data_IF_873400552558
#
_entry.id   IF_873400552558
#
_cell.length_a   1.000
_cell.length_b   1.000
_cell.length_c   1.000
_cell.angle_alpha   90.00
_cell.angle_beta   90.00
_cell.angle_gamma   90.00
#
_symmetry.space_group_name_H-M   'P 1'
#
loop_
_entity.id
_entity.type
_entity.pdbx_description
1 polymer ?
#
# COMPACT_ATOMS: atom_id res chain seq x y z
N UNK A 1 20.09 20.20 -8.69
CA UNK A 1 19.50 19.21 -8.32
C UNK A 1 19.24 18.30 -9.39
N UNK A 2 20.13 17.82 -10.29
CA UNK A 2 19.68 17.38 -11.32
C UNK A 2 18.44 16.31 -11.77
N UNK A 3 17.40 16.30 -12.71
CA UNK A 3 16.81 15.34 -12.93
C UNK A 3 16.56 13.77 -12.86
N UNK A 4 18.01 13.30 -13.38
CA UNK A 4 18.14 12.22 -13.10
C UNK A 4 18.85 11.57 -12.03
N UNK A 5 19.50 12.49 -11.33
CA UNK A 5 19.81 11.89 -9.56
C UNK A 5 18.24 11.75 -8.92
N UNK A 6 17.06 12.51 -9.04
CA UNK A 6 16.43 12.25 -8.56
C UNK A 6 15.71 11.01 -9.07
N UNK A 7 15.62 10.92 -10.64
CA UNK A 7 15.01 9.14 -10.48
C UNK A 7 15.69 8.26 -10.13
N UNK A 8 17.23 8.09 -10.41
CA UNK A 8 17.91 7.34 -9.71
C UNK A 8 17.68 7.03 -8.11
N UNK A 9 17.32 7.95 -7.32
CA UNK A 9 17.26 7.84 -5.97
C UNK A 9 15.68 7.27 -5.81
N UNK A 10 14.99 8.10 -6.47
CA UNK A 10 13.24 6.88 -6.61
C UNK A 10 13.38 5.84 -6.57
N UNK A 11 14.40 5.15 -7.65
CA UNK A 11 14.38 3.86 -8.35
C UNK A 11 14.69 3.12 -7.02
N UNK A 12 16.47 3.57 -6.22
CA UNK A 12 16.41 2.59 -5.19
C UNK A 12 15.60 2.48 -4.00
N UNK A 13 15.09 3.52 -4.07
CA UNK A 13 13.82 3.35 -2.58
C UNK A 13 12.74 2.46 -3.00
N UNK A 14 12.46 2.79 -4.69
CA UNK A 14 11.49 1.96 -5.09
C UNK A 14 12.04 0.41 -4.43
N UNK A 15 12.89 -0.11 -5.36
CA UNK A 15 13.65 -1.57 -5.28
C UNK A 15 13.63 -1.79 -3.53
N UNK A 16 14.16 -0.80 -3.29
CA UNK A 16 14.30 -1.44 -1.52
C UNK A 16 12.54 -1.78 -0.97
N UNK A 17 11.68 -0.77 -1.28
CA UNK A 17 10.09 -1.07 -0.50
C UNK A 17 9.70 -2.26 -1.59
N UNK A 18 9.82 -2.94 -2.42
CA UNK A 18 9.35 -3.57 -2.92
C UNK A 18 9.97 -5.16 -2.22
N UNK A 19 11.03 -4.89 -2.39
CA UNK A 19 12.07 -6.07 -1.62
C UNK A 19 11.20 -6.43 -0.25
N UNK A 20 11.19 -5.71 0.49
CA UNK A 20 10.75 -5.35 1.78
C UNK A 20 9.19 -6.25 1.76
N UNK A 21 8.39 -5.52 1.30
CA UNK A 21 6.77 -5.64 1.14
C UNK A 21 6.90 -7.41 0.26
N UNK A 22 7.62 -8.27 -0.72
CA UNK A 22 7.78 -8.88 -0.83
C UNK A 22 7.87 -10.25 -0.03
N UNK A 23 8.86 -9.83 1.04
CA UNK A 23 8.80 -10.73 1.83
C UNK A 23 8.32 -10.81 3.06
N UNK A 24 7.48 -10.23 2.75
CA UNK A 24 6.05 -10.59 4.17
C UNK A 24 5.60 -11.86 3.85
N UNK A 25 5.36 -12.59 4.97
CA UNK A 25 4.52 -13.52 5.14
C UNK A 25 3.12 -13.58 5.01
N UNK A 26 2.45 -14.44 4.34
CA UNK A 26 0.83 -14.23 4.64
C UNK A 26 0.18 -13.87 5.58
N UNK A 27 0.66 -14.28 6.68
CA UNK A 27 0.12 -14.05 7.67
C UNK A 27 0.25 -12.16 7.85
N UNK A 28 1.05 -11.85 8.09
CA UNK A 28 1.58 -10.85 8.18
C UNK A 28 1.26 -9.69 7.44
N UNK A 29 0.67 -10.18 5.71
CA UNK A 29 0.09 -9.42 4.88
C UNK A 29 -1.04 -9.21 5.56
N UNK A 30 -1.84 -10.06 5.87
CA UNK A 30 -3.72 -10.36 6.43
C UNK A 30 -3.85 -9.68 7.76
N UNK A 31 -3.32 -9.54 8.35
CA UNK A 31 -2.54 -9.06 10.24
C UNK A 31 -2.77 -7.33 9.88
N UNK A 32 -1.41 -6.95 8.83
CA UNK A 32 -1.53 -5.93 8.34
C UNK A 32 -2.18 -5.19 7.72
N UNK A 33 -2.64 -5.73 6.97
CA UNK A 33 -4.11 -4.78 5.66
C UNK A 33 -5.22 -5.05 7.00
N UNK A 34 -6.03 -6.03 7.58
CA UNK A 34 -7.06 -5.72 8.69
C UNK A 34 -6.96 -4.87 9.32
N UNK A 35 -5.40 -4.24 9.81
CA UNK A 35 -5.34 -3.02 10.22
C UNK A 35 -5.24 -2.16 9.53
N UNK A 36 -5.12 -1.61 8.26
CA UNK A 36 -4.94 -0.84 7.58
C UNK A 36 -6.62 -0.24 7.33
N UNK A 37 -7.09 -1.38 6.58
CA UNK A 37 -9.10 -1.47 6.31
C UNK A 37 -9.18 -0.92 7.39
N UNK A 38 -9.21 -1.41 8.63
CA UNK A 38 -9.85 -0.73 9.75
C UNK A 38 -9.67 0.69 9.81
N UNK A 39 -8.58 1.29 10.20
CA UNK A 39 -8.66 2.20 9.89
C UNK A 39 -9.20 3.10 8.77
N UNK A 40 -9.53 2.61 7.77
CA UNK A 40 -9.94 3.31 6.59
C UNK A 40 -11.30 3.61 6.87
N UNK A 41 -12.12 2.03 7.09
CA UNK A 41 -13.43 2.54 7.05
C UNK A 41 -13.90 2.84 8.21
N UNK A 42 -12.97 3.27 9.51
CA UNK A 42 -13.16 3.84 10.87
C UNK A 42 -13.22 5.62 10.65
N UNK A 43 -12.36 6.04 9.29
CA UNK A 43 -12.23 7.29 8.51
C UNK A 43 -13.53 8.58 8.35
N UNK A 44 -13.68 9.22 8.72
CA UNK A 44 -14.73 10.37 8.28
C UNK A 44 -14.78 10.55 6.94
N UNK A 45 -13.38 10.53 6.32
CA UNK A 45 -13.44 10.99 4.92
C UNK A 45 -14.02 9.73 3.89
N UNK A 46 -13.96 8.41 4.59
CA UNK A 46 -14.61 7.50 4.02
C UNK A 46 -15.93 7.14 4.11
N UNK A 47 -16.08 7.41 4.78
CA UNK A 47 -17.69 7.43 5.74
C UNK A 47 -18.61 8.44 4.56
N UNK A 48 -17.80 9.81 4.66
CA UNK A 48 -18.73 10.65 3.92
C UNK A 48 -18.84 10.51 2.45
N UNK A 49 -17.73 9.56 1.68
CA UNK A 49 -17.82 9.71 0.10
C UNK A 49 -18.63 8.89 0.10
N UNK A 50 -19.31 9.68 -1.01
CA UNK A 50 -20.81 9.02 -2.07
C UNK A 50 -20.25 7.91 -3.05
N UNK A 51 -18.44 7.97 -3.29
CA UNK A 51 -18.03 7.19 -4.27
C UNK A 51 -16.35 6.77 -4.01
N UNK A 52 -16.13 5.59 -4.01
CA UNK A 52 -14.86 5.23 -3.59
C UNK A 52 -14.38 4.32 -4.87
N UNK A 53 -13.04 4.96 -5.49
CA UNK A 53 -12.53 4.08 -6.30
C UNK A 53 -11.07 3.24 -5.53
N UNK A 54 -11.31 1.78 -5.85
CA UNK A 54 -10.23 1.33 -5.29
C UNK A 54 -9.64 0.22 -5.85
N UNK A 55 -8.03 0.26 -5.89
CA UNK A 55 -7.19 -0.53 -6.50
C UNK A 55 -7.71 -2.43 -6.38
N UNK A 56 -7.50 -3.34 -7.68
CA UNK A 56 -7.29 -4.72 -7.19
C UNK A 56 -5.95 -4.86 -6.71
N UNK A 57 -5.68 -4.93 -5.01
CA UNK A 57 -4.53 -5.80 -4.90
C UNK A 57 -3.69 -6.90 -5.29
N UNK A 58 -2.18 -6.24 -5.77
CA UNK A 58 -1.67 -6.87 -6.54
C UNK A 58 -0.15 -7.76 -5.11
N UNK A 59 -0.08 -9.12 -5.34
CA UNK A 59 0.94 -9.83 -4.54
C UNK A 59 1.39 -9.39 -3.61
N UNK A 60 1.68 -8.93 -2.76
CA UNK A 60 1.70 -8.17 -1.12
C UNK A 60 1.59 -6.80 -0.95
N UNK A 61 0.50 -6.76 -1.78
CA UNK A 61 -0.15 -5.15 -1.68
C UNK A 61 -1.70 -5.59 -0.74
N UNK A 62 -1.59 -4.63 0.15
CA UNK A 62 -2.75 -3.84 1.22
C UNK A 62 -3.85 -4.86 0.36
N UNK A 63 -3.97 -6.07 1.14
CA UNK A 63 -5.99 -6.76 0.82
C UNK A 63 -6.54 -5.92 1.32
N UNK A 64 -7.51 -5.36 0.21
CA UNK A 64 -8.89 -4.65 0.37
C UNK A 64 -10.09 -5.32 0.09
N UNK A 65 -9.99 -6.62 -0.42
CA UNK A 65 -10.98 -7.35 -0.71
C UNK A 65 -11.21 -8.48 0.32
N UNK A 66 -12.80 -8.70 1.26
CA UNK A 66 -13.18 -9.97 2.34
C UNK A 66 -12.35 -11.07 1.83
#
# INVERSE_FOLDING_TARGET
MDTENCLRMKEEIRRGMLRRRDNLSAEEIAGKSARITERILTSDIYRDAESVFVYIECRSEVQMLP
#
